data_IF_249514653359
#
_entry.id   IF_249514653359
#
_cell.length_a   1.000
_cell.length_b   1.000
_cell.length_c   1.000
_cell.angle_alpha   90.00
_cell.angle_beta   90.00
_cell.angle_gamma   90.00
#
_symmetry.space_group_name_H-M   'P 1'
#
loop_
_entity.id
_entity.type
_entity.pdbx_description
1 polymer ?
#
# COMPACT_ATOMS: atom_id res chain seq x y z
N UNK A 1 9.37 36.98 4.27
CA UNK A 1 7.95 37.16 5.16
C UNK A 1 7.04 36.06 3.86
N UNK A 2 7.21 34.79 4.33
CA UNK A 2 6.63 33.39 3.18
C UNK A 2 6.00 32.26 4.25
N UNK A 3 5.75 33.34 5.40
CA UNK A 3 5.01 31.91 6.37
C UNK A 3 3.15 31.87 6.64
N UNK A 4 2.70 31.81 6.00
CA UNK A 4 1.08 31.77 5.89
C UNK A 4 0.47 30.40 4.69
N UNK A 5 1.41 30.42 3.44
CA UNK A 5 0.53 29.46 2.70
C UNK A 5 0.79 27.85 2.53
N UNK A 6 1.36 27.35 3.39
CA UNK A 6 1.33 25.80 3.79
C UNK A 6 -0.14 25.70 4.83
N UNK A 7 -1.13 26.15 5.14
CA UNK A 7 -2.05 25.89 6.16
C UNK A 7 -3.29 25.61 5.45
N UNK A 8 -2.95 25.99 3.96
CA UNK A 8 -4.10 26.49 3.04
C UNK A 8 -4.77 25.17 2.05
N UNK A 9 -4.06 24.02 2.27
CA UNK A 9 -4.30 22.88 1.44
C UNK A 9 -5.03 22.01 2.26
N UNK A 10 -4.89 21.98 3.62
CA UNK A 10 -5.49 20.97 4.95
C UNK A 10 -6.81 21.16 5.18
N UNK A 11 -7.98 22.59 4.77
CA UNK A 11 -8.98 23.16 4.99
C UNK A 11 -10.28 22.74 3.96
N UNK A 12 -9.85 22.58 2.78
CA UNK A 12 -10.87 22.67 1.41
C UNK A 12 -11.20 20.83 1.55
N UNK A 13 -11.44 20.22 2.43
CA UNK A 13 -12.26 18.96 1.64
C UNK A 13 -12.79 18.59 3.15
N UNK A 14 -13.80 19.40 3.62
CA UNK A 14 -15.11 19.06 4.30
C UNK A 14 -15.95 20.57 4.45
N UNK A 15 -17.30 20.08 3.98
CA UNK A 15 -18.65 20.57 4.00
C UNK A 15 -19.19 22.21 3.43
N UNK A 16 -19.74 21.53 2.12
CA UNK A 16 -21.29 21.81 2.19
C UNK A 16 -21.99 21.27 1.43
N UNK A 17 -23.05 20.70 1.78
CA UNK A 17 -24.38 20.11 1.01
C UNK A 17 -25.40 21.25 1.30
N UNK A 18 -25.68 21.42 -0.38
CA UNK A 18 -27.07 21.90 -0.37
C UNK A 18 -27.51 21.74 -1.67
N UNK A 19 -28.38 20.48 -1.47
CA UNK A 19 -29.95 20.24 -1.95
C UNK A 19 -30.08 20.04 -4.11
N UNK A 20 -30.15 18.94 -4.79
CA UNK A 20 -31.03 18.99 -5.18
C UNK A 20 -30.85 19.22 -6.96
N UNK A 21 -30.41 17.78 -7.41
CA UNK A 21 -30.49 16.92 -8.73
C UNK A 21 -30.61 15.63 -9.01
N UNK A 22 -31.84 15.33 -9.06
CA UNK A 22 -32.41 13.76 -9.20
C UNK A 22 -31.33 13.21 -10.08
N UNK A 23 -30.80 11.79 -10.04
CA UNK A 23 -30.56 10.49 -10.88
C UNK A 23 -30.77 9.49 -9.82
N UNK A 24 -31.68 8.95 -10.21
CA UNK A 24 -32.64 7.49 -9.80
C UNK A 24 -31.49 6.35 -10.53
N UNK A 25 -30.85 5.61 -9.66
CA UNK A 25 -30.34 4.45 -9.96
C UNK A 25 -30.14 3.05 -10.45
N UNK A 26 -29.35 2.57 -11.26
CA UNK A 26 -29.11 0.85 -12.17
C UNK A 26 -28.87 0.30 -10.84
N UNK A 27 -29.25 -0.71 -10.87
CA UNK A 27 -29.29 -1.53 -9.44
C UNK A 27 -28.35 -2.83 -9.46
N UNK A 28 -27.60 -2.84 -8.86
CA UNK A 28 -26.30 -4.15 -8.69
C UNK A 28 -25.07 -4.05 -7.86
N UNK A 29 -24.68 -4.95 -7.23
CA UNK A 29 -24.18 -4.74 -5.90
C UNK A 29 -24.16 -3.93 -4.39
N UNK A 30 -25.38 -4.57 -3.96
CA UNK A 30 -25.62 -4.19 -2.45
C UNK A 30 -24.95 -6.10 -2.13
N UNK A 31 -23.97 -6.23 -1.87
CA UNK A 31 -23.70 -6.84 -0.68
C UNK A 31 -22.11 -7.27 -0.61
N UNK A 32 -21.60 -6.44 -0.03
CA UNK A 32 -20.81 -7.30 0.99
C UNK A 32 -20.01 -6.44 2.22
N UNK A 33 -20.43 -6.55 3.59
CA UNK A 33 -20.61 -5.67 4.88
C UNK A 33 -18.81 -5.94 5.40
N UNK A 34 -19.00 -4.22 5.17
CA UNK A 34 -18.04 -3.27 6.03
C UNK A 34 -17.16 -3.49 7.23
N UNK A 35 -16.58 -5.07 7.26
CA UNK A 35 -16.31 -5.36 8.42
C UNK A 35 -15.08 -5.36 8.94
N UNK A 36 -13.80 -4.45 7.57
CA UNK A 36 -12.67 -4.11 7.71
C UNK A 36 -12.42 -2.74 8.21
N UNK A 37 -13.24 -1.98 8.49
CA UNK A 37 -12.98 -0.32 8.55
C UNK A 37 -12.98 -0.08 10.10
N UNK A 38 -13.58 -1.08 10.45
CA UNK A 38 -13.73 -0.74 12.37
C UNK A 38 -12.76 -0.55 13.15
N UNK A 39 -12.05 -1.65 12.60
CA UNK A 39 -10.68 -1.98 13.24
C UNK A 39 -9.61 -1.42 13.03
N UNK A 40 -9.27 -0.48 12.09
CA UNK A 40 -8.18 0.74 11.95
C UNK A 40 -8.77 1.71 12.76
N UNK A 41 -10.01 2.43 12.65
CA UNK A 41 -10.46 3.39 13.17
C UNK A 41 -10.34 3.87 14.51
N UNK A 42 -10.86 2.81 15.34
CA UNK A 42 -11.11 3.08 16.87
C UNK A 42 -9.81 2.79 17.79
N UNK A 43 -9.30 3.77 17.80
CA UNK A 43 -8.57 3.65 19.49
C UNK A 43 -9.34 3.66 20.92
N UNK A 44 -8.45 3.27 22.18
CA UNK A 44 -9.77 3.72 22.99
C UNK A 44 -9.73 4.97 23.93
N UNK A 45 -11.35 5.33 23.95
CA UNK A 45 -11.63 6.83 24.27
C UNK A 45 -10.82 7.55 25.04
N UNK A 46 -11.25 8.93 24.95
CA UNK A 46 -11.63 9.99 25.96
C UNK A 46 -12.52 10.76 25.31
N UNK A 47 -13.80 10.99 26.13
CA UNK A 47 -15.10 11.84 25.98
C UNK A 47 -15.15 12.96 26.98
N UNK A 48 -15.19 14.32 26.14
CA UNK A 48 -15.87 15.41 27.15
C UNK A 48 -15.91 16.80 26.28
N UNK A 49 -17.10 16.90 26.25
CA UNK A 49 -18.42 17.49 26.65
C UNK A 49 -19.20 18.06 25.86
N UNK A 50 -20.59 17.88 26.00
CA UNK A 50 -21.63 18.68 25.31
C UNK A 50 -22.68 17.72 24.64
N UNK A 51 -24.06 17.55 25.39
CA UNK A 51 -25.11 16.89 25.22
C UNK A 51 -26.13 17.84 24.77
N UNK A 52 -27.36 17.83 24.30
CA UNK A 52 -28.32 16.19 24.76
C UNK A 52 -28.64 15.67 23.38
N UNK A 53 -29.19 14.59 23.32
CA UNK A 53 -30.36 14.07 24.15
C UNK A 53 -30.66 12.53 23.49
N UNK A 54 -30.69 11.15 24.22
CA UNK A 54 -31.57 10.38 23.87
C UNK A 54 -31.13 9.61 22.76
N UNK A 55 -30.20 8.52 22.83
CA UNK A 55 -30.10 6.87 22.48
C UNK A 55 -29.50 6.16 23.64
N UNK A 56 -30.63 5.54 24.00
CA UNK A 56 -30.31 4.12 24.77
C UNK A 56 -29.98 2.69 23.60
N UNK A 57 -28.98 2.39 23.63
CA UNK A 57 -28.13 1.59 22.71
C UNK A 57 -27.17 1.06 23.78
N UNK A 58 -27.44 -0.67 23.63
CA UNK A 58 -27.06 -1.57 25.10
C UNK A 58 -25.47 -1.13 24.41
N UNK A 59 -24.44 -0.71 25.65
CA UNK A 59 -22.93 -1.17 25.78
C UNK A 59 -22.69 -2.43 25.43
N UNK A 60 -23.01 -3.05 24.68
CA UNK A 60 -21.57 -4.20 24.28
C UNK A 60 -20.52 -3.92 23.69
N UNK A 61 -19.72 -4.43 25.20
CA UNK A 61 -18.23 -4.77 24.82
C UNK A 61 -17.94 -5.70 23.40
N UNK A 62 -17.75 -5.00 22.33
CA UNK A 62 -17.27 -5.65 21.42
C UNK A 62 -15.57 -6.46 21.78
N UNK A 63 -15.84 -7.44 22.21
CA UNK A 63 -14.30 -7.58 22.06
C UNK A 63 -13.31 -7.87 20.74
N UNK A 64 -12.21 -6.94 20.90
CA UNK A 64 -11.48 -6.85 19.30
C UNK A 64 -11.49 -8.37 19.03
N UNK A 65 -11.63 -8.61 17.67
CA UNK A 65 -11.74 -10.02 16.84
C UNK A 65 -10.28 -10.35 16.98
N UNK A 66 -9.93 -12.07 16.52
CA UNK A 66 -8.69 -12.24 16.78
C UNK A 66 -7.70 -11.11 16.03
N UNK A 67 -6.15 -11.08 16.18
CA UNK A 67 -5.71 -9.83 15.11
C UNK A 67 -5.31 -10.61 14.06
N UNK A 68 -5.22 -10.36 12.91
CA UNK A 68 -5.11 -10.76 11.45
C UNK A 68 -3.32 -10.39 11.72
N UNK A 69 -3.03 -11.69 11.35
CA UNK A 69 -1.47 -11.86 10.78
C UNK A 69 -1.26 -10.69 9.30
N UNK A 70 -0.33 -9.49 9.49
CA UNK A 70 -0.24 -9.05 8.11
C UNK A 70 1.31 -9.12 7.23
N UNK A 71 1.64 -10.15 6.38
CA UNK A 71 2.76 -9.96 5.48
C UNK A 71 3.09 -8.74 5.18
N UNK A 72 3.98 -7.90 5.01
CA UNK A 72 4.34 -6.49 3.78
C UNK A 72 5.49 -6.94 3.26
N UNK A 73 5.81 -7.10 1.99
CA UNK A 73 6.98 -7.45 1.06
C UNK A 73 6.96 -5.83 -0.01
N UNK A 74 8.37 -5.98 -0.24
CA UNK A 74 8.97 -4.38 -0.29
C UNK A 74 9.17 -4.80 -2.35
N UNK A 75 9.64 -3.57 -2.88
CA UNK A 75 9.31 -3.82 -4.04
C UNK A 75 10.48 -4.56 -5.06
N UNK A 76 9.46 -5.09 -5.88
CA UNK A 76 10.07 -6.43 -6.23
C UNK A 76 11.00 -5.76 -8.18
N UNK A 77 10.53 -5.42 -8.68
CA UNK A 77 11.26 -4.73 -9.72
C UNK A 77 11.42 -5.90 -10.40
N UNK A 78 10.48 -6.96 -11.11
CA UNK A 78 10.31 -7.70 -11.95
C UNK A 78 11.22 -8.69 -11.58
N UNK A 79 11.38 -8.74 -11.00
CA UNK A 79 12.79 -10.39 -10.15
C UNK A 79 11.91 -11.40 -9.57
N UNK A 80 11.15 -12.36 -10.41
CA UNK A 80 10.83 -13.61 -9.83
C UNK A 80 10.96 -14.30 -9.22
N UNK A 81 12.47 -14.71 -9.40
CA UNK A 81 13.02 -15.68 -8.45
C UNK A 81 13.44 -14.93 -7.03
N UNK A 82 13.71 -13.77 -6.76
CA UNK A 82 13.55 -13.37 -5.36
C UNK A 82 12.40 -13.19 -4.54
N UNK A 83 11.45 -12.70 -5.54
CA UNK A 83 9.59 -12.77 -4.78
C UNK A 83 9.64 -14.19 -4.34
N UNK A 84 9.88 -15.33 -4.93
CA UNK A 84 9.48 -16.87 -4.67
C UNK A 84 10.26 -16.67 -3.30
N UNK A 85 11.15 -16.88 -3.52
CA UNK A 85 12.08 -16.89 -1.67
C UNK A 85 11.85 -15.99 -0.73
N UNK A 86 11.54 -15.29 -0.89
CA UNK A 86 10.44 -14.00 -0.01
C UNK A 86 9.21 -14.32 0.47
N UNK A 87 8.24 -14.74 -0.24
CA UNK A 87 7.01 -15.71 -0.24
C UNK A 87 7.33 -16.44 0.54
N UNK A 88 8.06 -17.60 0.14
CA UNK A 88 8.63 -19.12 0.70
C UNK A 88 8.96 -18.91 2.27
N UNK A 89 9.72 -18.04 2.63
CA UNK A 89 10.43 -18.31 3.79
C UNK A 89 9.56 -17.08 4.88
N UNK A 90 8.38 -16.43 3.95
CA UNK A 90 7.62 -15.36 4.85
C UNK A 90 6.51 -16.37 5.24
N UNK A 91 6.19 -17.34 4.94
CA UNK A 91 5.41 -18.81 5.36
C UNK A 91 4.08 -18.07 4.49
N UNK A 92 4.07 -17.63 3.25
CA UNK A 92 2.98 -17.37 2.61
C UNK A 92 2.75 -18.63 1.20
N UNK A 93 3.85 -18.88 0.53
CA UNK A 93 4.07 -20.26 0.05
C UNK A 93 4.54 -21.06 0.29
N UNK A 94 4.37 -22.83 -0.43
CA UNK A 94 4.88 -23.89 0.07
C UNK A 94 6.28 -23.48 -1.28
N UNK A 95 7.04 -24.91 -1.67
CA UNK A 95 8.24 -25.14 -2.24
C UNK A 95 6.92 -25.55 -3.99
N UNK A 96 6.10 -25.55 -3.99
CA UNK A 96 5.14 -25.66 -5.03
C UNK A 96 4.28 -25.14 -5.44
N UNK A 97 4.75 -23.44 -4.74
CA UNK A 97 4.52 -21.92 -4.69
C UNK A 97 2.74 -22.25 -4.68
N UNK A 98 2.40 -22.78 -3.61
CA UNK A 98 0.97 -22.89 -3.25
C UNK A 98 0.24 -21.93 -2.67
N UNK A 99 -0.60 -21.58 -2.30
CA UNK A 99 -0.60 -20.83 -0.42
C UNK A 99 -0.93 -21.48 0.37
N UNK A 100 -0.23 -20.95 1.72
CA UNK A 100 -0.44 -21.74 2.95
C UNK A 100 -0.36 -20.92 4.23
N UNK A 101 -0.84 -19.88 3.65
CA UNK A 101 -0.93 -18.86 5.36
C UNK A 101 -2.75 -18.77 5.43
N UNK A 102 -3.00 -19.12 7.37
CA UNK A 102 -4.27 -18.81 7.70
C UNK A 102 -4.47 -17.50 7.99
N UNK A 103 -6.02 -16.71 8.03
CA UNK A 103 -6.40 -15.51 8.42
C UNK A 103 -4.95 -14.69 8.45
N UNK A 104 -4.41 -14.54 7.29
CA UNK A 104 -2.95 -13.48 6.02
C UNK A 104 -3.05 -12.94 5.50
N UNK A 105 -3.01 -11.12 5.84
CA UNK A 105 -2.74 -10.52 4.69
C UNK A 105 -1.74 -10.23 4.38
N UNK A 106 -1.59 -10.57 2.93
CA UNK A 106 0.01 -10.26 2.37
C UNK A 106 -0.45 -8.33 1.27
N UNK A 107 0.74 -7.94 1.82
CA UNK A 107 0.58 -6.86 1.13
C UNK A 107 1.73 -5.90 0.32
N UNK A 108 1.67 -6.14 -0.43
CA UNK A 108 2.70 -5.64 -1.63
C UNK A 108 2.77 -4.26 -2.13
N UNK A 109 3.67 -3.71 -1.38
CA UNK A 109 3.73 -2.11 -1.73
C UNK A 109 3.87 -1.04 -2.52
N UNK A 110 4.18 -1.87 -3.89
CA UNK A 110 4.00 -0.96 -5.54
C UNK A 110 5.95 -1.39 -5.82
N UNK A 111 5.70 -0.85 -6.92
CA UNK A 111 7.32 -1.49 -7.62
C UNK A 111 7.28 -2.84 -8.11
N UNK A 112 6.06 -2.95 -8.54
CA UNK A 112 6.70 -4.73 -9.00
C UNK A 112 6.96 -4.83 -10.19
N UNK A 113 6.80 -3.70 -11.05
CA UNK A 113 7.16 -3.88 -12.55
C UNK A 113 8.46 -2.86 -12.46
N UNK A 114 9.68 -3.20 -13.95
CA UNK A 114 10.31 -2.41 -14.05
C UNK A 114 11.58 -3.02 -13.84
N UNK A 115 12.94 -2.67 -14.44
CA UNK A 115 13.94 -3.17 -13.72
C UNK A 115 14.46 -4.72 -14.21
N UNK A 116 13.70 -5.62 -13.78
CA UNK A 116 13.60 -7.28 -14.15
C UNK A 116 12.76 -7.67 -15.06
N UNK A 117 12.86 -8.91 -15.86
CA UNK A 117 12.06 -8.90 -16.97
C UNK A 117 10.91 -9.96 -16.96
N UNK A 118 10.88 -10.04 -15.11
CA UNK A 118 9.52 -10.88 -14.86
C UNK A 118 8.36 -10.38 -14.50
N UNK A 119 7.91 -9.18 -14.69
CA UNK A 119 6.78 -8.36 -14.61
C UNK A 119 5.31 -9.21 -14.85
N UNK A 120 5.19 -9.66 -15.41
CA UNK A 120 4.24 -10.45 -16.10
C UNK A 120 3.85 -11.87 -15.71
N UNK A 121 4.74 -12.51 -15.01
CA UNK A 121 5.09 -13.50 -14.63
C UNK A 121 4.61 -13.25 -12.57
N UNK A 122 5.09 -12.62 -12.30
CA UNK A 122 4.80 -11.63 -10.89
C UNK A 122 3.26 -11.46 -10.78
N UNK A 123 2.95 -10.75 -11.33
CA UNK A 123 1.56 -9.98 -11.45
C UNK A 123 0.55 -11.35 -11.68
N UNK A 124 0.84 -12.22 -12.32
CA UNK A 124 -0.30 -13.43 -12.98
C UNK A 124 -0.11 -14.58 -11.58
N UNK A 125 1.50 -14.76 -10.94
CA UNK A 125 1.79 -15.40 -9.66
C UNK A 125 0.77 -14.37 -8.41
N UNK A 126 0.41 -13.21 -8.17
CA UNK A 126 0.46 -12.12 -7.15
C UNK A 126 -1.41 -12.64 -6.93
N UNK A 127 -1.84 -12.57 -8.75
CA UNK A 127 -3.47 -13.03 -8.82
C UNK A 127 -3.68 -14.36 -8.47
N UNK A 128 -3.12 -15.34 -8.71
CA UNK A 128 -3.30 -16.78 -8.35
C UNK A 128 -3.33 -16.56 -6.76
N UNK A 129 -2.40 -15.97 -6.47
CA UNK A 129 -2.26 -16.21 -4.69
C UNK A 129 -3.43 -15.40 -4.12
N UNK A 130 -4.06 -14.44 -4.71
CA UNK A 130 -5.28 -13.86 -4.31
C UNK A 130 -6.41 -14.51 -4.13
N UNK A 131 -6.35 -15.03 -5.61
CA UNK A 131 -7.80 -16.06 -5.61
C UNK A 131 -7.61 -17.56 -4.35
N UNK A 132 -6.34 -17.76 -4.89
CA UNK A 132 -6.28 -19.25 -3.67
C UNK A 132 -6.52 -18.94 -2.07
N UNK A 133 -5.99 -17.27 -1.91
CA UNK A 133 -5.64 -17.19 -0.02
C UNK A 133 -7.20 -16.93 0.42
N UNK A 134 -8.00 -17.23 -0.52
CA UNK A 134 -9.59 -16.70 0.23
C UNK A 134 -10.27 -17.73 0.91
N UNK A 135 -9.69 -18.91 0.44
CA UNK A 135 -9.97 -20.27 0.84
C UNK A 135 -9.59 -20.72 2.33
N UNK A 136 -8.59 -20.02 2.47
CA UNK A 136 -7.74 -19.84 3.87
C UNK A 136 -8.11 -18.49 5.15
N UNK A 137 -9.27 -18.04 4.45
CA UNK A 137 -9.81 -16.46 5.28
C UNK A 137 -8.42 -15.42 4.95
N UNK A 138 -7.68 -15.84 4.29
CA UNK A 138 -6.49 -14.62 4.05
C UNK A 138 -6.87 -13.63 2.44
N UNK A 139 -6.01 -12.67 2.64
CA UNK A 139 -6.13 -12.20 1.67
C UNK A 139 -5.26 -11.54 0.89
N UNK A 140 -5.08 -10.73 -0.38
CA UNK A 140 -3.61 -9.97 -1.09
C UNK A 140 -3.89 -8.84 -1.05
N UNK A 141 -3.08 -8.03 -0.86
CA UNK A 141 -3.92 -6.43 -1.56
C UNK A 141 -2.18 -6.10 -1.97
N UNK A 142 -2.48 -5.40 -3.23
CA UNK A 142 -1.09 -4.38 -3.83
C UNK A 142 -1.75 -2.83 -3.56
N UNK A 143 -0.39 -2.36 -3.60
CA UNK A 143 -0.22 -0.71 -3.84
C UNK A 143 0.38 -0.48 -5.23
N UNK A 144 -0.26 0.19 -5.56
CA UNK A 144 0.11 1.28 -6.47
C UNK A 144 1.66 2.12 -6.39
N UNK A 145 2.65 1.48 -6.97
CA UNK A 145 4.19 2.41 -7.35
C UNK A 145 4.38 3.00 -7.77
N UNK A 146 5.58 3.89 -8.00
CA UNK A 146 5.42 5.15 -9.19
C UNK A 146 5.83 4.32 -10.69
N UNK A 147 6.83 3.45 -9.90
CA UNK A 147 6.85 1.98 -11.55
C UNK A 147 5.46 1.83 -12.31
N UNK A 148 5.07 1.39 -11.59
CA UNK A 148 3.17 1.18 -12.00
C UNK A 148 2.67 2.31 -12.94
N UNK A 149 2.76 3.47 -11.85
CA UNK A 149 2.10 4.83 -12.76
C UNK A 149 2.41 5.00 -13.86
N UNK A 150 4.37 5.00 -14.41
CA UNK A 150 4.88 5.69 -15.10
C UNK A 150 4.68 4.68 -16.38
N UNK A 151 4.83 2.55 -16.22
CA UNK A 151 3.92 2.36 -17.18
C UNK A 151 2.70 2.51 -17.77
N UNK A 152 1.75 3.05 -16.48
CA UNK A 152 0.54 3.39 -17.25
C UNK A 152 0.19 5.02 -18.19
N UNK A 153 1.27 5.69 -17.91
CA UNK A 153 1.43 6.93 -18.76
C UNK A 153 2.57 6.48 -19.66
N UNK A 154 3.05 5.61 -20.03
CA UNK A 154 3.75 5.17 -21.64
C UNK A 154 5.04 5.97 -21.05
N UNK A 155 5.50 6.04 -19.88
CA UNK A 155 7.02 6.28 -19.34
C UNK A 155 7.33 4.77 -18.97
N UNK A 156 8.78 4.70 -20.07
CA UNK A 156 9.13 3.44 -20.30
C UNK A 156 10.50 3.10 -19.94
N UNK A 157 11.24 4.21 -19.43
CA UNK A 157 12.62 4.41 -19.93
C UNK A 157 13.30 3.62 -18.22
N UNK A 158 12.27 2.80 -17.52
CA UNK A 158 13.06 1.80 -16.64
C UNK A 158 13.03 0.28 -17.28
N UNK A 159 12.31 0.16 -18.34
CA UNK A 159 11.77 -0.97 -18.72
C UNK A 159 12.37 -2.17 -19.13
N UNK A 160 12.54 -3.45 -18.45
CA UNK A 160 13.71 -4.05 -19.01
C UNK A 160 13.12 -4.49 -20.93
N UNK A 161 14.15 -4.59 -22.09
CA UNK A 161 14.06 -5.45 -23.20
C UNK A 161 13.08 -6.46 -22.76
N UNK A 162 13.88 -7.40 -21.93
CA UNK A 162 13.09 -8.69 -21.90
C UNK A 162 11.75 -8.87 -21.50
N UNK A 163 11.14 -8.10 -20.47
CA UNK A 163 10.20 -7.91 -19.94
C UNK A 163 9.22 -7.52 -21.04
N UNK A 164 9.43 -6.47 -22.00
CA UNK A 164 8.66 -5.94 -23.11
C UNK A 164 8.65 -7.34 -24.10
N UNK A 165 9.61 -8.40 -24.65
CA UNK A 165 9.09 -9.50 -25.01
C UNK A 165 8.19 -10.29 -24.47
N UNK A 166 8.16 -10.02 -23.27
CA UNK A 166 7.35 -11.22 -22.08
C UNK A 166 6.24 -11.14 -22.45
N UNK A 167 5.79 -9.22 -23.12
CA UNK A 167 4.21 -9.67 -23.62
C UNK A 167 4.25 -9.48 -24.95
N UNK A 168 4.90 -10.31 -25.54
CA UNK A 168 4.99 -10.23 -27.17
C UNK A 168 5.65 -8.99 -28.13
N UNK A 169 5.63 -7.98 -27.43
CA UNK A 169 6.18 -6.56 -27.93
C UNK A 169 6.12 -5.46 -27.27
N UNK A 170 6.47 -4.69 -27.83
CA UNK A 170 5.97 -3.13 -27.24
C UNK A 170 4.34 -2.48 -27.66
N UNK A 171 3.64 -3.07 -28.59
CA UNK A 171 2.48 -2.68 -29.09
C UNK A 171 1.78 -3.85 -27.74
N UNK A 172 1.79 -4.56 -27.62
CA UNK A 172 1.29 -5.24 -26.48
C UNK A 172 1.40 -5.26 -25.25
N UNK A 173 2.62 -4.73 -24.88
CA UNK A 173 3.00 -4.20 -23.73
C UNK A 173 1.84 -2.83 -23.53
N UNK A 174 2.04 -1.82 -24.04
CA UNK A 174 1.24 -0.92 -24.15
C UNK A 174 -0.29 -0.99 -24.03
N UNK A 175 -0.92 -2.36 -24.83
CA UNK A 175 -2.16 -2.32 -24.37
C UNK A 175 -2.89 -2.93 -23.09
N UNK A 176 -1.33 -3.54 -22.78
CA UNK A 176 -1.50 -4.05 -20.90
C UNK A 176 -1.64 -3.17 -19.87
N UNK A 177 -0.90 -1.94 -20.10
CA UNK A 177 -1.20 -0.83 -19.45
C UNK A 177 -1.89 0.05 -19.14
N UNK A 178 -2.53 -0.43 -20.80
CA UNK A 178 -3.76 0.82 -20.79
C UNK A 178 -4.89 0.61 -20.09
N UNK A 179 -6.34 1.56 -20.07
CA UNK A 179 -7.08 1.20 -19.51
C UNK A 179 -7.96 0.36 -19.37
N UNK A 180 -7.83 -0.70 -20.44
CA UNK A 180 -8.91 -1.64 -20.54
C UNK A 180 -7.67 -2.72 -21.06
N UNK A 181 -6.70 -2.87 -20.63
CA UNK A 181 -5.27 -3.84 -20.58
C UNK A 181 -5.80 -4.30 -19.06
N UNK A 182 -5.33 -5.63 -18.88
CA UNK A 182 -4.95 -6.45 -17.83
C UNK A 182 -4.54 -5.77 -16.17
N UNK A 183 -2.81 -5.13 -16.56
CA UNK A 183 -2.11 -4.59 -15.59
C UNK A 183 -2.56 -2.90 -15.63
N UNK A 184 -3.24 -2.10 -16.29
CA UNK A 184 -3.59 -0.76 -16.70
C UNK A 184 -4.69 -0.78 -15.53
N UNK A 185 -5.72 -2.02 -15.92
CA UNK A 185 -6.85 -1.89 -15.44
C UNK A 185 -7.18 -1.79 -14.11
N UNK A 186 -7.65 -0.70 -13.21
CA UNK A 186 -7.46 -0.82 -11.60
C UNK A 186 -8.09 -1.51 -10.78
N UNK A 187 -8.59 -3.38 -11.62
CA UNK A 187 -9.08 -4.42 -10.49
C UNK A 187 -8.50 -4.54 -9.26
N UNK A 188 -6.53 -4.56 -9.55
CA UNK A 188 -5.93 -5.09 -8.71
C UNK A 188 -5.56 -3.72 -7.36
N UNK A 189 -5.94 -2.41 -7.32
CA UNK A 189 -6.22 -1.29 -6.91
C UNK A 189 -7.55 -1.23 -6.16
N UNK A 190 -8.80 -2.25 -6.58
CA UNK A 190 -9.88 -1.63 -6.57
C UNK A 190 -10.52 -2.28 -5.12
N UNK A 191 -9.44 -3.39 -4.31
CA UNK A 191 -9.69 -4.40 -3.23
C UNK A 191 -9.09 -3.32 -2.08
N UNK A 192 -8.86 -1.99 -2.01
CA UNK A 192 -8.50 -1.84 -0.47
C UNK A 192 -7.89 0.09 -1.26
N UNK A 193 -7.47 0.76 -0.04
CA UNK A 193 -7.53 2.02 -0.15
C UNK A 193 -7.90 3.21 -0.64
N UNK A 194 -9.09 2.88 -0.96
CA UNK A 194 -10.23 3.56 -1.53
C UNK A 194 -10.97 4.91 -2.35
N UNK A 195 -9.73 5.57 -1.24
CA UNK A 195 -10.14 6.82 -1.62
C UNK A 195 -8.45 7.72 -1.80
N UNK A 196 -7.11 7.18 -1.52
CA UNK A 196 -5.97 7.53 -2.88
C UNK A 196 -6.11 6.81 -4.06
N UNK A 197 -7.06 5.48 -4.03
CA UNK A 197 -7.63 4.88 -5.15
C UNK A 197 -8.09 5.40 -6.08
N UNK A 198 -8.91 6.07 -5.48
CA UNK A 198 -10.20 6.61 -6.26
C UNK A 198 -10.18 7.80 -6.85
N UNK A 199 -8.71 8.83 -6.21
CA UNK A 199 -8.61 10.29 -6.56
C UNK A 199 -7.26 9.86 -7.37
N UNK A 200 -6.42 8.90 -7.22
CA UNK A 200 -5.99 8.48 -8.46
C UNK A 200 -6.32 7.83 -9.71
N UNK A 201 -7.36 6.74 -9.45
CA UNK A 201 -7.92 6.63 -10.84
C UNK A 201 -8.65 7.94 -11.28
N UNK A 202 -9.14 8.81 -10.93
CA UNK A 202 -9.75 9.79 -11.95
C UNK A 202 -8.86 10.39 -12.62
N UNK A 203 -7.88 11.00 -11.57
CA UNK A 203 -6.73 12.02 -12.51
C UNK A 203 -5.53 11.22 -13.75
N UNK A 204 -5.12 9.77 -13.17
CA UNK A 204 -4.23 8.97 -14.17
C UNK A 204 -4.86 9.12 -15.39
N UNK A 205 -5.91 8.83 -15.75
CA UNK A 205 -6.47 9.26 -17.39
C UNK A 205 -6.77 10.25 -18.04
N UNK A 206 -6.78 11.27 -17.20
CA UNK A 206 -6.73 12.54 -17.54
C UNK A 206 -5.95 13.75 -18.04
N UNK A 207 -4.55 13.13 -17.59
CA UNK A 207 -3.44 14.01 -17.69
C UNK A 207 -1.89 13.35 -18.75
N UNK A 208 -1.55 14.17 -19.14
CA UNK A 208 -0.16 14.08 -19.92
C UNK A 208 0.81 13.39 -18.63
N UNK A 209 1.57 12.90 -19.40
CA UNK A 209 3.02 12.77 -18.58
C UNK A 209 3.85 14.03 -17.48
N UNK A 210 3.49 15.38 -18.59
CA UNK A 210 4.23 16.26 -17.91
C UNK A 210 3.17 16.62 -16.73
N UNK A 211 1.72 16.89 -17.00
CA UNK A 211 0.77 17.18 -15.91
C UNK A 211 1.37 16.24 -14.61
N UNK A 212 1.22 14.64 -14.81
CA UNK A 212 1.39 14.10 -13.90
C UNK A 212 2.84 14.52 -12.79
N UNK A 213 3.93 15.27 -13.84
CA UNK A 213 4.74 15.38 -12.71
C UNK A 213 5.05 16.32 -12.04
N UNK A 214 4.14 17.24 -11.85
CA UNK A 214 3.66 18.41 -11.63
C UNK A 214 2.24 18.41 -10.38
N UNK A 215 1.56 17.00 -10.46
CA UNK A 215 0.35 16.71 -9.90
C UNK A 215 1.04 16.25 -7.83
N UNK A 216 -0.19 16.73 -7.50
CA UNK A 216 0.14 16.60 -6.09
C UNK A 216 0.21 15.09 -5.40
N UNK A 217 0.21 14.59 -6.12
CA UNK A 217 -0.11 13.03 -5.88
C UNK A 217 0.62 11.79 -6.52
N UNK A 218 1.03 12.70 -8.13
CA UNK A 218 1.91 11.32 -9.11
C UNK A 218 3.69 12.57 -9.36
N UNK A 219 3.51 13.44 -8.66
CA UNK A 219 4.96 14.35 -8.68
C UNK A 219 5.84 13.54 -7.77
N UNK A 220 6.72 14.68 -7.48
CA UNK A 220 8.40 13.90 -6.52
C UNK A 220 7.69 14.14 -4.91
N UNK A 221 6.83 15.04 -4.52
CA UNK A 221 6.17 15.43 -3.43
C UNK A 221 5.09 14.39 -2.64
N UNK A 222 4.78 13.56 -3.90
CA UNK A 222 3.45 12.42 -4.04
C UNK A 222 3.36 11.78 -3.37
N UNK A 223 2.57 10.69 -2.81
CA UNK A 223 2.83 9.50 -2.39
C UNK A 223 3.54 8.77 -2.74
N UNK A 224 3.38 8.02 -3.70
CA UNK A 224 4.98 7.47 -4.31
C UNK A 224 6.03 7.36 -4.84
N UNK A 225 6.03 8.51 -4.47
CA UNK A 225 7.68 9.49 -4.80
C UNK A 225 8.11 9.88 -3.07
N UNK A 226 7.88 10.39 -2.49
CA UNK A 226 8.01 11.20 -1.45
C UNK A 226 9.21 9.85 -0.98
N UNK A 227 10.28 10.68 -0.25
CA UNK A 227 11.80 9.98 0.12
C UNK A 227 11.66 10.50 1.30
N UNK A 228 11.17 11.30 1.64
CA UNK A 228 11.87 12.25 3.21
C UNK A 228 11.50 11.19 4.68
N UNK A 229 10.05 10.86 4.57
CA UNK A 229 10.17 9.70 5.58
C UNK A 229 11.42 8.58 5.54
N UNK A 230 12.39 8.08 4.82
CA UNK A 230 13.26 7.48 4.72
C UNK A 230 14.63 7.94 4.85
N UNK A 231 14.36 9.70 4.34
CA UNK A 231 15.98 9.62 4.24
C UNK A 231 16.38 11.15 5.05
N UNK A 232 14.92 12.24 5.44
CA UNK A 232 15.11 13.39 6.21
C UNK A 232 15.80 13.21 7.68
N UNK A 233 16.41 14.19 8.38
CA UNK A 233 16.38 13.79 10.34
C UNK A 233 15.16 13.22 10.51
N UNK A 234 15.50 12.58 12.19
CA UNK A 234 14.13 12.46 12.66
C UNK A 234 13.63 13.48 13.49
N UNK A 235 14.25 14.81 13.93
CA UNK A 235 13.84 15.98 14.51
C UNK A 235 12.81 16.49 13.43
N UNK A 236 13.11 16.60 11.96
CA UNK A 236 12.04 17.11 11.62
C UNK A 236 11.07 16.19 10.92
N UNK A 237 11.60 15.04 10.42
CA UNK A 237 10.05 14.22 10.01
C UNK A 237 9.65 13.48 10.62
N UNK A 238 9.23 13.15 11.83
CA UNK A 238 8.99 12.76 12.67
C UNK A 238 7.55 13.31 13.30
N UNK A 239 7.78 14.53 13.50
CA UNK A 239 6.61 16.16 13.80
C UNK A 239 5.80 15.71 12.90
N UNK A 240 6.00 15.72 11.11
CA UNK A 240 5.21 15.32 10.24
C UNK A 240 4.31 13.90 10.00
N UNK A 241 5.70 13.30 10.40
CA UNK A 241 4.82 11.57 10.45
C UNK A 241 3.66 11.41 11.50
N UNK A 242 3.90 12.41 12.45
CA UNK A 242 2.79 12.13 13.74
C UNK A 242 1.78 13.19 13.14
N UNK A 243 1.26 14.05 12.30
CA UNK A 243 0.85 14.56 12.00
C UNK A 243 -0.23 13.71 11.43
N UNK A 244 0.42 13.28 9.69
CA UNK A 244 0.06 12.50 8.92
C UNK A 244 -0.68 11.26 9.41
N UNK A 245 -0.22 10.75 10.91
CA UNK A 245 -0.74 9.56 10.91
C UNK A 245 -1.66 9.79 11.99
N UNK A 246 -2.22 10.91 12.68
CA UNK A 246 -3.13 11.09 13.45
C UNK A 246 -4.37 11.43 12.42
N UNK A 247 -4.35 12.21 11.28
CA UNK A 247 -5.65 12.46 10.35
C UNK A 247 -5.15 11.28 10.03
N UNK A 248 -4.96 10.45 9.53
CA UNK A 248 -5.54 8.92 8.71
C UNK A 248 -5.69 8.15 9.85
N UNK A 249 -5.81 8.40 11.29
CA UNK A 249 -6.29 7.32 12.66
C UNK A 249 -5.15 6.09 12.75
N UNK A 250 -4.16 6.12 11.85
CA UNK A 250 -3.03 5.22 11.76
C UNK A 250 -1.92 5.19 12.73
N UNK A 251 -1.77 4.34 13.43
CA UNK A 251 -0.41 3.92 14.13
C UNK A 251 0.62 3.87 13.58
N UNK A 252 1.03 3.36 12.44
CA UNK A 252 2.22 3.24 12.03
C UNK A 252 1.80 3.21 10.54
N UNK A 253 3.06 3.68 9.67
CA UNK A 253 3.47 3.94 8.23
C UNK A 253 3.97 2.82 8.02
N UNK A 254 4.28 1.96 6.64
CA UNK A 254 4.35 1.02 6.02
C UNK A 254 4.97 1.73 5.02
N UNK A 255 6.31 1.54 4.26
CA UNK A 255 6.80 2.20 2.88
C UNK A 255 7.89 1.36 2.22
N UNK A 256 7.83 1.31 0.89
CA UNK A 256 8.33 0.67 -0.15
C UNK A 256 9.29 2.18 -1.19
N UNK A 257 9.48 2.21 -1.99
CA UNK A 257 10.28 3.19 -2.99
C UNK A 257 11.85 3.52 -2.55
N UNK A 258 12.50 3.13 -1.16
CA UNK A 258 13.94 4.16 -0.84
C UNK A 258 14.50 2.51 -0.33
N UNK A 259 16.13 2.61 -1.44
CA UNK A 259 16.33 1.07 -0.98
C UNK A 259 16.91 1.54 0.58
N UNK A 260 16.54 0.12 1.26
CA UNK A 260 17.85 0.35 2.24
C UNK A 260 18.34 -1.15 2.35
N UNK A 261 19.89 -1.43 1.69
CA UNK A 261 20.36 -2.82 1.35
C UNK A 261 20.85 -3.35 2.36
N UNK A 262 20.66 -3.05 3.73
CA UNK A 262 21.07 -3.79 4.37
C UNK A 262 20.45 -3.96 5.30
N UNK A 263 18.57 -4.21 5.24
CA UNK A 263 17.32 -4.33 6.04
C UNK A 263 16.55 -3.69 6.13
N UNK A 264 15.31 -4.36 6.77
CA UNK A 264 14.32 -3.25 7.33
C UNK A 264 14.89 -2.68 8.19
N UNK A 265 14.37 -0.81 7.82
CA UNK A 265 14.63 0.38 8.79
C UNK A 265 13.12 0.49 9.78
N UNK A 266 13.19 0.57 11.05
CA UNK A 266 12.59 1.91 11.99
C UNK A 266 12.89 2.98 12.33
N UNK A 267 12.23 3.70 11.75
CA UNK A 267 12.46 5.24 12.19
C UNK A 267 11.48 6.08 13.28
N UNK A 268 11.28 6.90 13.98
CA UNK A 268 10.13 7.62 14.44
C UNK A 268 9.92 6.49 15.49
N UNK A 269 10.57 6.18 16.07
CA UNK A 269 10.48 4.94 17.45
C UNK A 269 8.93 3.93 16.96
N UNK A 270 9.37 3.32 15.75
CA UNK A 270 8.25 2.51 15.13
C UNK A 270 7.11 2.98 14.45
N UNK A 271 7.09 4.34 14.54
CA UNK A 271 6.21 4.62 13.30
C UNK A 271 6.08 4.55 12.09
N UNK A 272 7.19 4.19 11.53
CA UNK A 272 7.41 4.26 9.88
C UNK A 272 8.21 3.26 9.91
N UNK A 273 8.26 1.92 8.93
CA UNK A 273 8.78 1.06 8.84
C UNK A 273 8.88 0.98 7.16
N UNK A 274 10.39 1.11 6.71
CA UNK A 274 10.46 1.10 5.47
C UNK A 274 11.24 -0.25 5.19
N UNK A 275 10.62 -0.48 4.01
CA UNK A 275 11.13 -2.03 3.86
C UNK A 275 11.17 -2.55 2.00
N UNK A 276 11.38 -1.42 1.80
CA UNK A 276 12.34 -1.73 0.57
C UNK A 276 13.91 -1.27 0.97
N UNK A 277 14.53 -3.13 0.80
CA UNK A 277 15.66 -3.63 0.74
C UNK A 277 16.63 -3.57 -0.11
N UNK A 278 16.35 -3.83 -1.12
CA UNK A 278 16.96 -3.60 -2.65
C UNK A 278 16.46 -5.59 -3.22
N UNK A 279 15.21 -5.98 -2.76
CA UNK A 279 15.26 -7.09 -2.70
C UNK A 279 15.52 -8.08 -4.39
N UNK A 280 15.35 -7.11 -5.07
CA UNK A 280 15.43 -7.59 -6.79
C UNK A 280 17.24 -7.48 -6.70
N UNK A 281 17.32 -8.25 -7.29
CA UNK A 281 19.06 -8.90 -7.38
C UNK A 281 19.62 -7.73 -8.41
N UNK A 282 18.82 -6.95 -9.19
CA UNK A 282 19.03 -5.52 -9.93
C UNK A 282 20.03 -4.65 -9.13
N UNK A 283 19.49 -4.14 -7.35
CA UNK A 283 20.26 -3.71 -6.26
C UNK A 283 20.93 -4.62 -5.37
N UNK A 284 20.65 -6.17 -5.54
CA UNK A 284 21.54 -6.83 -4.71
C UNK A 284 21.45 -6.67 -2.75
N UNK A 285 20.44 -6.02 -2.62
CA UNK A 285 19.94 -5.77 -0.85
C UNK A 285 19.54 -7.25 -0.40
N UNK A 286 19.08 -7.09 0.59
CA UNK A 286 18.73 -8.34 1.76
C UNK A 286 17.28 -8.76 1.09
N UNK A 287 17.03 -10.14 1.04
CA UNK A 287 15.84 -10.21 0.73
C UNK A 287 14.96 -10.47 2.02
N UNK A 288 14.39 -9.55 2.20
CA UNK A 288 13.07 -9.39 3.52
C UNK A 288 11.43 -9.17 3.50
N UNK A 289 11.00 -9.75 4.41
CA UNK A 289 9.75 -9.70 4.44
C UNK A 289 8.92 -8.78 5.78
N UNK A 290 8.27 -8.02 6.06
CA UNK A 290 7.78 -7.17 7.13
C UNK A 290 6.43 -8.13 7.80
N UNK A 291 7.04 -9.03 9.32
CA UNK A 291 5.42 -9.48 9.92
C UNK A 291 5.02 -8.39 10.39
N UNK A 292 3.45 -8.20 10.60
CA UNK A 292 2.85 -7.45 11.68
C UNK A 292 1.64 -8.33 12.20
N UNK A 293 1.73 -8.68 13.33
CA UNK A 293 0.29 -8.87 14.40
C UNK A 293 0.42 -8.46 15.77
N UNK A 294 -0.83 -7.85 15.47
CA UNK A 294 -1.26 -7.07 16.37
C UNK A 294 -0.95 -5.99 16.52
N UNK A 295 0.16 -5.02 17.71
CA UNK A 295 0.81 -4.04 17.61
C UNK A 295 2.60 -4.86 17.61
N UNK A 296 3.06 -6.01 17.07
CA UNK A 296 4.08 -6.01 17.41
C UNK A 296 4.56 -6.60 15.64
N UNK A 297 5.97 -5.76 15.50
CA UNK A 297 6.52 -5.70 13.97
C UNK A 297 7.55 -6.94 14.05
N UNK A 298 8.00 -7.89 12.98
CA UNK A 298 9.32 -8.19 12.86
C UNK A 298 9.30 -8.19 11.55
N UNK A 299 10.94 -7.86 11.24
CA UNK A 299 11.63 -7.90 10.40
C UNK A 299 11.88 -9.56 10.12
N UNK A 300 11.88 -10.07 9.06
CA UNK A 300 12.02 -11.29 8.63
C UNK A 300 12.96 -12.04 7.23
N UNK A 301 14.02 -12.44 6.86
CA UNK A 301 14.67 -13.10 6.63
C UNK A 301 15.29 -14.43 6.48
N UNK A 302 15.82 -14.32 5.33
CA UNK A 302 16.56 -16.05 4.83
C UNK A 302 16.69 -16.61 6.36
N UNK A 303 16.64 -17.50 5.64
CA UNK A 303 17.47 -18.89 7.35
C UNK A 303 16.54 -18.90 8.09
N UNK A 304 15.64 -18.43 8.33
CA UNK A 304 14.77 -18.11 9.70
C UNK A 304 14.75 -17.00 10.11
N UNK A 305 15.38 -16.09 9.78
CA UNK A 305 16.37 -14.93 10.69
C UNK A 305 15.02 -14.00 11.19
N UNK A 306 14.94 -14.06 12.15
CA UNK A 306 13.49 -12.73 12.65
C UNK A 306 14.35 -11.85 13.68
N UNK A 307 13.76 -10.86 13.16
CA UNK A 307 14.14 -9.41 14.24
C UNK A 307 12.95 -8.48 14.40
N UNK A 308 12.65 -8.70 16.30
CA UNK A 308 11.67 -7.86 16.62
C UNK A 308 11.93 -6.19 16.03
N UNK A 309 10.98 -5.94 16.07
CA UNK A 309 11.13 -3.93 15.45
C UNK A 309 10.78 -3.14 16.91
N UNK A 310 11.05 -2.10 17.00
CA UNK A 310 10.56 -1.12 18.23
C UNK A 310 8.95 -0.68 18.09
N UNK A 311 8.30 -1.51 18.89
CA UNK A 311 6.49 -1.47 18.88
C UNK A 311 6.36 0.22 18.87
N UNK A 312 5.45 0.65 18.06
CA UNK A 312 4.82 2.00 18.11
C UNK A 312 3.99 1.61 19.05
N UNK A 313 4.31 3.91 19.72
CA UNK A 313 3.49 3.99 21.09
C UNK A 313 2.48 4.45 20.76
N UNK A 314 1.10 4.14 21.39
CA UNK A 314 0.20 4.97 21.06
C UNK A 314 0.39 6.46 21.12
N UNK A 315 -0.21 7.01 20.12
CA UNK A 315 -0.21 8.52 19.98
C UNK A 315 -1.00 9.14 21.46
N UNK A 316 -0.22 9.30 22.36
CA UNK A 316 -0.63 10.13 23.26
C UNK A 316 -0.95 11.95 22.69
#
# INVERSE_FOLDING_TARGET
MYRTAFIGLILAILATFIVGYRYNPLPYLLDTPSKVLDFILTGPGHSKSGRPSHFKGSDEHVEPGPSRRIVAIGDLHGDLPNTLKVLEFAGIINDQQDWIATNTTLVQVGDVVDRGPDTKAIYGLLRRLSNDSSAYGSDVVGVLGNHEIMNMFGDLRYVNPKDTDSFGGPEQRKLEWSRGGDLGSVHWANKGIHFINHSARQSLFQQSEKDAQSNPVFGGEGPTWYREYAQADEKTICPQLKEALNTLGARRMVIGHTPQLDGIKSRCRGRVIIIDTGISSVYGGKLSALEIFGDSATALYEKGKKVKLPKSRPIV
#
